data_IF_908019104861
#
_entry.id   IF_908019104861
#
_cell.length_a   1.000
_cell.length_b   1.000
_cell.length_c   1.000
_cell.angle_alpha   90.00
_cell.angle_beta   90.00
_cell.angle_gamma   90.00
#
_symmetry.space_group_name_H-M   'P 1'
#
loop_
_entity.id
_entity.type
_entity.pdbx_description
1 polymer ?
#
# COMPACT_ATOMS: atom_id res chain seq x y z
N UNK A 1 10.35 -30.26 -19.71
CA UNK A 1 10.03 -30.14 -18.50
C UNK A 1 9.19 -28.94 -18.15
N UNK A 2 7.61 -29.39 -17.72
CA UNK A 2 6.65 -28.21 -17.68
C UNK A 2 7.04 -27.97 -16.44
N UNK A 3 7.15 -26.79 -16.00
CA UNK A 3 7.12 -25.91 -14.91
C UNK A 3 5.42 -26.27 -14.22
N UNK A 4 5.20 -26.66 -13.78
CA UNK A 4 4.06 -26.52 -12.66
C UNK A 4 4.78 -26.18 -11.52
N UNK A 5 4.40 -24.19 -12.14
CA UNK A 5 4.09 -23.31 -11.00
C UNK A 5 3.49 -24.02 -10.02
N UNK A 6 3.58 -24.31 -8.67
CA UNK A 6 2.74 -24.92 -7.56
C UNK A 6 1.75 -24.07 -7.10
N UNK A 7 0.54 -24.47 -7.38
CA UNK A 7 -0.55 -23.74 -6.62
C UNK A 7 -0.80 -23.53 -5.31
N UNK A 8 -0.32 -22.28 -5.14
CA UNK A 8 -0.34 -22.55 -3.95
C UNK A 8 -1.34 -22.52 -2.99
N UNK A 9 -1.83 -23.57 -2.62
CA UNK A 9 -3.04 -23.54 -1.89
C UNK A 9 -2.91 -23.32 -0.51
N UNK A 10 -2.39 -22.17 -0.33
CA UNK A 10 -2.66 -21.06 1.09
C UNK A 10 -4.32 -21.34 1.04
N UNK A 11 -4.77 -22.02 1.91
CA UNK A 11 -6.57 -22.41 1.90
C UNK A 11 -7.12 -20.63 2.38
N UNK A 12 -7.73 -19.97 1.29
CA UNK A 12 -7.64 -18.56 1.61
C UNK A 12 -9.03 -18.52 2.28
N UNK A 13 -8.81 -18.37 3.44
CA UNK A 13 -10.31 -18.22 4.41
C UNK A 13 -10.53 -16.76 4.03
N UNK A 14 -11.74 -16.47 2.76
CA UNK A 14 -12.41 -15.53 2.50
C UNK A 14 -12.88 -14.53 3.08
N UNK A 15 -13.36 -15.09 4.09
CA UNK A 15 -14.09 -14.32 5.15
C UNK A 15 -12.82 -13.69 6.15
N UNK A 16 -12.46 -14.71 6.63
CA UNK A 16 -10.60 -14.09 7.53
C UNK A 16 -10.15 -12.89 7.02
N UNK A 17 -10.05 -12.63 5.56
CA UNK A 17 -9.74 -11.61 4.92
C UNK A 17 -10.52 -10.40 4.36
N UNK A 18 -11.71 -10.82 4.10
CA UNK A 18 -12.80 -9.69 4.56
C UNK A 18 -12.81 -9.17 6.18
N UNK A 19 -12.75 -9.83 7.06
CA UNK A 19 -12.92 -9.29 8.43
C UNK A 19 -11.47 -7.99 8.58
N UNK A 20 -10.49 -8.88 8.23
CA UNK A 20 -8.97 -7.94 8.52
C UNK A 20 -8.99 -6.86 7.46
N UNK A 21 -9.47 -6.75 6.24
CA UNK A 21 -9.35 -6.08 5.45
C UNK A 21 -10.63 -4.79 5.70
N UNK A 22 -11.70 -5.05 6.24
CA UNK A 22 -12.47 -4.41 6.91
C UNK A 22 -12.15 -3.33 8.12
N UNK A 23 -11.25 -4.23 9.00
CA UNK A 23 -10.94 -3.53 10.35
C UNK A 23 -9.67 -3.00 9.68
N UNK A 24 -8.82 -2.94 8.42
CA UNK A 24 -7.66 -2.17 7.79
C UNK A 24 -8.45 -1.01 7.22
N UNK A 25 -9.81 -1.22 6.85
CA UNK A 25 -9.99 0.47 6.19
C UNK A 25 -11.05 1.07 7.19
N UNK A 26 -10.86 0.67 8.71
CA UNK A 26 -11.12 1.33 9.63
C UNK A 26 -12.90 1.36 9.52
N UNK A 27 -13.55 0.33 8.92
CA UNK A 27 -15.18 0.01 8.43
C UNK A 27 -15.25 -0.93 9.70
N UNK A 28 -16.66 -0.20 10.49
CA UNK A 28 -17.24 -0.77 11.64
C UNK A 28 -18.52 -2.08 10.50
N UNK A 29 -18.98 -2.80 10.96
CA UNK A 29 -19.39 -4.45 11.17
C UNK A 29 -20.54 -3.95 10.21
N UNK A 30 -21.67 -3.13 11.52
CA UNK A 30 -23.06 -2.28 10.93
C UNK A 30 -22.44 -1.29 9.88
N UNK A 31 -21.38 -1.03 9.62
CA UNK A 31 -21.47 -0.04 8.11
C UNK A 31 -21.10 -0.76 6.87
N UNK A 32 -20.54 -2.37 6.92
CA UNK A 32 -20.35 -3.13 6.33
C UNK A 32 -21.86 -3.75 5.71
N UNK A 33 -22.48 -4.25 6.82
CA UNK A 33 -23.91 -4.58 6.90
C UNK A 33 -24.85 -4.01 6.33
N UNK A 34 -25.06 -2.75 6.50
CA UNK A 34 -26.34 -1.83 5.87
C UNK A 34 -25.60 -1.46 4.39
N UNK A 35 -24.62 -1.33 4.30
CA UNK A 35 -24.15 -1.56 2.61
C UNK A 35 -24.56 -2.86 1.65
N UNK A 36 -24.25 -3.82 2.24
CA UNK A 36 -24.98 -5.43 1.73
C UNK A 36 -26.41 -5.41 2.09
N UNK A 37 -27.04 -4.25 3.17
CA UNK A 37 -28.58 -4.75 3.42
C UNK A 37 -28.90 -6.15 3.88
N UNK A 38 -28.02 -6.28 5.02
CA UNK A 38 -28.13 -8.06 5.85
C UNK A 38 -27.75 -7.09 7.47
N UNK A 39 -27.84 -8.21 8.12
CA UNK A 39 -27.66 -7.80 9.74
C UNK A 39 -26.15 -7.67 9.56
N UNK A 40 -25.87 -7.24 10.68
CA UNK A 40 -24.45 -7.20 11.56
C UNK A 40 -24.04 -8.83 11.83
N UNK A 41 -24.73 -9.38 12.22
CA UNK A 41 -24.95 -11.25 12.79
C UNK A 41 -24.97 -11.66 11.43
N UNK A 42 -25.35 -11.52 10.38
CA UNK A 42 -24.94 -12.46 9.50
C UNK A 42 -24.04 -11.87 8.60
N UNK A 43 -23.35 -10.59 8.60
CA UNK A 43 -22.05 -10.27 8.95
C UNK A 43 -20.59 -11.33 9.05
N UNK A 44 -20.30 -10.90 10.94
CA UNK A 44 -20.26 -11.86 11.32
C UNK A 44 -20.19 -13.41 11.01
N UNK A 45 -20.86 -14.02 10.79
CA UNK A 45 -21.35 -15.03 10.11
C UNK A 45 -19.97 -15.22 8.88
N UNK A 46 -20.24 -14.41 7.82
CA UNK A 46 -19.57 -14.34 6.66
C UNK A 46 -18.39 -14.35 6.91
N UNK A 47 -17.37 -13.32 7.96
CA UNK A 47 -16.18 -13.20 8.05
C UNK A 47 -15.71 -14.29 9.00
N UNK A 48 -16.16 -15.70 9.55
CA UNK A 48 -16.41 -16.33 9.57
C UNK A 48 -16.29 -18.05 8.96
N UNK A 49 -16.71 -17.41 7.82
CA UNK A 49 -16.76 -18.84 6.74
C UNK A 49 -15.14 -18.58 6.20
N UNK A 50 -14.63 -20.25 5.92
CA UNK A 50 -13.53 -20.37 5.26
C UNK A 50 -13.46 -19.96 3.60
N UNK A 51 -14.92 -20.19 3.15
CA UNK A 51 -15.24 -19.83 1.83
C UNK A 51 -15.93 -18.80 1.79
N UNK A 52 -15.90 -17.68 0.62
CA UNK A 52 -17.40 -16.59 0.69
C UNK A 52 -17.68 -17.31 -0.90
N UNK A 53 -19.44 -17.32 -1.18
CA UNK A 53 -19.97 -17.56 -2.57
C UNK A 53 -19.14 -16.37 -3.52
N UNK A 54 -18.83 -16.27 -5.03
CA UNK A 54 -18.26 -15.68 -5.53
C UNK A 54 -19.09 -14.40 -5.51
N UNK A 55 -20.54 -14.10 -5.85
CA UNK A 55 -21.43 -13.28 -5.90
C UNK A 55 -21.55 -12.54 -4.51
N UNK A 56 -21.54 -12.91 -3.21
CA UNK A 56 -21.84 -12.11 -2.43
C UNK A 56 -19.92 -11.68 -2.09
N UNK A 57 -18.50 -12.57 -2.64
CA UNK A 57 -17.32 -11.92 -2.36
C UNK A 57 -17.58 -10.24 -3.28
N UNK A 58 -18.26 -10.37 -5.00
CA UNK A 58 -18.35 -9.40 -5.63
C UNK A 58 -18.98 -8.19 -4.98
N UNK A 59 -19.67 -8.30 -4.02
CA UNK A 59 -20.51 -7.24 -3.64
C UNK A 59 -19.78 -6.62 -2.36
N UNK A 60 -19.41 -7.77 -1.82
CA UNK A 60 -18.57 -7.27 0.00
C UNK A 60 -17.57 -6.40 -1.14
N UNK A 61 -16.45 -6.74 -1.99
CA UNK A 61 -15.97 -5.78 -2.55
C UNK A 61 -16.79 -4.89 -3.75
N UNK A 62 -17.39 -4.46 -3.63
CA UNK A 62 -18.07 -3.35 -4.39
C UNK A 62 -17.92 -2.54 -3.22
N UNK A 63 -18.35 -2.51 -1.95
CA UNK A 63 -19.34 -1.68 -1.03
C UNK A 63 -17.83 -1.55 -0.12
N UNK A 64 -16.72 -2.28 -0.39
CA UNK A 64 -15.41 -1.89 0.44
C UNK A 64 -14.65 -1.09 -0.45
N UNK A 65 -14.79 -0.88 -1.82
CA UNK A 65 -14.31 0.01 -2.68
C UNK A 65 -13.09 -0.72 -3.19
N UNK A 66 -12.93 -2.20 -3.49
CA UNK A 66 -11.99 -2.72 -4.03
C UNK A 66 -12.44 -3.99 -4.67
N UNK A 67 -10.98 -4.32 -5.66
CA UNK A 67 -11.42 -5.34 -6.61
C UNK A 67 -11.68 -6.99 -5.76
N UNK A 68 -12.25 -8.12 -5.84
CA UNK A 68 -12.73 -9.26 -5.37
C UNK A 68 -11.16 -9.88 -5.36
N UNK A 69 -10.01 -9.74 -6.54
CA UNK A 69 -8.80 -10.61 -6.56
C UNK A 69 -7.92 -10.02 -5.25
N UNK A 70 -8.27 -8.43 -4.51
CA UNK A 70 -7.51 -8.00 -2.99
C UNK A 70 -8.04 -8.66 -2.23
N UNK A 71 -9.25 -9.10 -1.95
CA UNK A 71 -9.87 -9.91 -1.24
C UNK A 71 -9.54 -11.87 -0.89
N UNK A 72 -9.61 -12.30 -2.00
CA UNK A 72 -8.89 -13.67 -2.47
C UNK A 72 -7.03 -13.80 -2.09
N UNK A 73 -6.30 -12.57 -2.28
CA UNK A 73 -4.77 -12.50 -2.43
C UNK A 73 -4.59 -12.15 -0.94
N UNK A 74 -5.28 -11.62 -0.03
CA UNK A 74 -5.11 -10.82 0.72
C UNK A 74 -4.12 -11.89 1.84
N UNK A 75 -2.94 -10.74 1.65
CA UNK A 75 -1.75 -11.77 2.52
C UNK A 75 -1.46 -10.71 3.84
N UNK A 76 -1.86 -11.17 4.94
CA UNK A 76 -1.97 -10.43 6.34
C UNK A 76 -0.16 -10.15 6.21
N UNK A 77 0.95 -11.07 6.31
CA UNK A 77 2.23 -10.58 6.61
C UNK A 77 2.75 -9.57 5.40
N UNK A 78 2.26 -9.58 4.24
CA UNK A 78 2.71 -8.42 3.42
C UNK A 78 1.72 -7.21 4.06
N UNK A 79 0.44 -7.26 4.18
CA UNK A 79 -0.03 -6.04 4.89
C UNK A 79 0.41 -5.39 6.12
N UNK A 80 1.19 -6.28 7.71
CA UNK A 80 1.44 -6.03 8.77
C UNK A 80 2.75 -5.48 8.45
N UNK A 81 3.70 -6.45 7.69
CA UNK A 81 5.32 -6.08 6.95
C UNK A 81 5.05 -4.37 6.43
N UNK A 82 4.03 -3.93 5.53
CA UNK A 82 3.87 -2.51 5.39
C UNK A 82 3.98 -1.37 6.90
N UNK A 83 3.12 -2.20 7.82
CA UNK A 83 2.96 -1.37 9.23
C UNK A 83 3.88 -0.99 9.82
N UNK A 84 4.93 -2.44 10.03
CA UNK A 84 6.42 -2.44 11.10
C UNK A 84 7.34 -2.02 10.24
N UNK A 85 7.52 -1.84 8.65
CA UNK A 85 8.44 -1.04 7.91
C UNK A 85 7.88 0.29 8.33
N UNK A 86 6.86 0.78 9.01
CA UNK A 86 6.68 2.49 9.00
C UNK A 86 7.16 2.34 10.58
N UNK A 87 7.41 1.23 11.21
CA UNK A 87 7.23 0.81 12.96
C UNK A 87 9.08 1.10 13.25
N UNK A 88 9.90 -0.20 12.57
CA UNK A 88 11.19 -0.28 12.10
C UNK A 88 11.74 0.86 10.99
N UNK A 89 11.03 1.64 10.64
CA UNK A 89 11.79 2.88 9.89
C UNK A 89 12.23 3.97 11.73
N UNK A 90 12.76 3.38 12.37
CA UNK A 90 13.79 4.08 13.07
C UNK A 90 14.80 4.40 11.95
N UNK A 91 13.96 6.07 11.16
CA UNK A 91 14.88 6.59 10.64
C UNK A 91 15.96 6.94 10.87
N UNK A 92 16.55 5.95 9.80
CA UNK A 92 18.18 5.90 9.87
C UNK A 92 18.24 6.47 8.84
N UNK A 93 18.91 8.21 9.13
CA UNK A 93 19.43 9.01 7.96
C UNK A 93 19.94 8.46 6.81
N UNK A 94 19.21 8.67 5.90
CA UNK A 94 19.46 8.23 4.21
C UNK A 94 18.63 6.99 4.06
N UNK A 95 17.73 6.11 4.51
CA UNK A 95 17.44 5.20 3.81
C UNK A 95 15.73 5.47 2.90
N UNK A 96 16.01 5.53 1.73
CA UNK A 96 14.47 6.11 0.80
C UNK A 96 13.97 4.46 0.95
N UNK A 97 12.50 5.07 1.23
CA UNK A 97 11.53 4.29 1.72
C UNK A 97 10.70 3.91 0.29
N UNK A 98 10.50 3.06 -0.14
CA UNK A 98 10.53 2.63 -1.75
C UNK A 98 8.94 2.45 -2.37
N UNK A 99 8.15 3.01 -1.47
CA UNK A 99 6.64 2.62 -1.89
C UNK A 99 5.54 3.42 -1.92
N UNK A 100 5.33 3.73 -3.33
CA UNK A 100 4.19 5.16 -3.88
C UNK A 100 5.10 6.56 -3.73
N UNK A 101 6.34 6.78 -4.04
CA UNK A 101 6.53 7.69 -5.08
C UNK A 101 6.61 7.90 -6.48
N UNK A 102 5.69 7.56 -7.11
CA UNK A 102 4.78 7.26 -9.10
C UNK A 102 4.34 8.49 -9.22
N UNK A 103 4.79 9.86 -8.36
CA UNK A 103 3.97 11.34 -8.72
C UNK A 103 5.26 12.25 -8.24
N UNK A 104 6.23 12.09 -8.34
CA UNK A 104 7.76 12.77 -8.01
C UNK A 104 8.71 12.30 -7.37
N UNK A 105 9.58 11.75 -7.84
CA UNK A 105 10.86 11.05 -7.39
C UNK A 105 11.73 12.03 -7.67
N UNK A 106 11.28 12.82 -6.56
CA UNK A 106 12.66 13.70 -6.41
C UNK A 106 13.62 13.09 -5.81
N UNK A 107 14.58 13.11 -6.27
CA UNK A 107 16.03 12.02 -5.88
C UNK A 107 16.78 13.21 -4.93
N UNK A 108 16.79 13.62 -3.76
CA UNK A 108 17.79 14.69 -3.32
C UNK A 108 19.00 14.32 -3.64
N UNK A 109 20.09 13.23 -3.95
CA UNK A 109 21.46 13.53 -4.66
C UNK A 109 21.19 14.24 -5.53
N UNK A 110 20.22 14.31 -6.45
CA UNK A 110 20.05 14.58 -7.64
C UNK A 110 20.19 16.53 -7.46
N UNK A 111 19.25 16.74 -6.57
CA UNK A 111 19.07 17.97 -6.08
C UNK A 111 19.64 18.62 -5.43
N UNK A 112 20.72 18.11 -4.82
CA UNK A 112 22.29 18.72 -4.19
C UNK A 112 22.72 18.93 -5.04
N UNK A 113 23.01 17.85 -6.25
CA UNK A 113 24.14 18.26 -7.49
C UNK A 113 23.70 19.22 -8.05
N UNK A 114 22.91 20.03 -8.60
CA UNK A 114 21.80 20.85 -9.25
C UNK A 114 22.30 21.88 -8.39
N UNK A 115 22.23 22.00 -7.42
CA UNK A 115 22.19 23.41 -6.35
C UNK A 115 23.87 23.94 -6.09
N UNK A 116 24.65 22.45 -6.36
CA UNK A 116 26.24 22.85 -6.08
C UNK A 116 26.91 23.56 -7.64
N UNK A 117 26.24 22.37 -8.47
CA UNK A 117 26.54 23.32 -10.67
C UNK A 117 26.12 25.01 -9.95
N UNK A 118 24.34 25.16 -9.47
CA UNK A 118 24.24 26.59 -9.77
C UNK A 118 25.53 27.46 -8.74
N UNK A 119 25.60 27.16 -7.64
CA UNK A 119 26.68 27.85 -6.91
C UNK A 119 27.91 28.46 -7.27
N UNK A 120 28.22 26.90 -7.71
CA UNK A 120 30.02 27.19 -8.23
C UNK A 120 29.74 28.32 -9.76
N UNK A 121 28.24 27.83 -10.24
CA UNK A 121 28.20 28.91 -11.58
C UNK A 121 28.52 30.77 -10.95
N UNK A 122 27.51 30.44 -10.38
CA UNK A 122 27.48 31.50 -9.63
C UNK A 122 28.86 32.40 -8.68
N UNK A 123 29.64 32.04 -8.28
CA UNK A 123 30.92 32.01 -7.65
C UNK A 123 31.82 32.66 -8.76
N UNK A 124 32.02 31.62 -10.19
CA UNK A 124 32.62 31.92 -11.31
C UNK A 124 31.99 33.45 -11.79
N UNK A 125 30.73 33.70 -11.86
CA UNK A 125 30.21 34.79 -12.56
C UNK A 125 30.58 35.81 -12.08
N UNK A 126 30.93 35.80 -10.42
CA UNK A 126 31.15 36.92 -9.36
C UNK A 126 32.33 37.38 -9.56
N UNK A 127 33.35 36.03 -9.71
CA UNK A 127 34.97 36.23 -10.22
C UNK A 127 35.12 36.81 -11.38
N UNK A 128 34.48 36.78 -12.57
CA UNK A 128 34.39 37.07 -13.87
C UNK A 128 33.73 38.82 -13.65
N UNK A 129 32.86 39.18 -12.96
CA UNK A 129 32.32 40.74 -12.79
C UNK A 129 33.55 41.37 -12.01
N UNK A 130 34.54 40.67 -11.24
CA UNK A 130 35.37 41.04 -10.52
C UNK A 130 36.65 41.36 -11.28
N UNK A 131 37.19 40.76 -12.21
CA UNK A 131 37.57 40.50 -12.79
C UNK A 131 38.27 41.53 -14.16
N UNK A 132 36.42 41.92 -14.49
CA UNK A 132 36.86 43.01 -15.90
C UNK A 132 36.32 44.54 -14.66
N UNK A 133 36.96 45.01 -13.87
CA UNK A 133 37.01 45.78 -13.48
C UNK A 133 38.35 46.19 -13.05
#
# INVERSE_FOLDING_TARGET
>A
MIAESMKKSNGSCTGRNVQRIRMFLGIKQETLAAGLGISGSEVSKIEKQDEIEEGLLLQIAEVLGISPEVIRDFDVERAIYNINSYKDATIAEGATATVYAALQQINPIEKIVELYERLLQSEREKIELLKNK
#
